data_IF_215715748274
#
_entry.id   IF_215715748274
#
_cell.length_a   1.000
_cell.length_b   1.000
_cell.length_c   1.000
_cell.angle_alpha   90.00
_cell.angle_beta   90.00
_cell.angle_gamma   90.00
#
_symmetry.space_group_name_H-M   'P 1'
#
loop_
_entity.id
_entity.type
_entity.pdbx_description
1 polymer ?
#
# COMPACT_ATOMS: atom_id res chain seq x y z
N UNK A 1 9.90 5.27 -0.24
CA UNK A 1 10.49 4.71 0.40
C UNK A 1 9.60 4.41 2.07
N UNK A 2 9.48 2.87 2.26
CA UNK A 2 8.58 2.53 3.29
C UNK A 2 8.70 2.77 4.77
N UNK A 3 7.59 3.76 5.18
CA UNK A 3 7.47 4.03 6.50
C UNK A 3 6.69 3.13 7.24
N UNK A 4 6.74 2.95 8.98
CA UNK A 4 8.10 3.03 9.35
C UNK A 4 8.67 1.83 9.34
N UNK A 5 10.21 1.89 9.19
CA UNK A 5 11.32 1.30 8.29
C UNK A 5 11.76 0.29 9.43
N UNK A 6 11.61 0.19 10.23
CA UNK A 6 12.10 -0.68 11.22
C UNK A 6 11.47 -1.89 12.58
N UNK A 7 10.33 -1.04 12.80
CA UNK A 7 9.09 -1.54 13.63
C UNK A 7 7.41 -1.64 12.76
N UNK A 8 6.39 -2.57 13.14
CA UNK A 8 5.45 -2.55 12.88
C UNK A 8 4.63 -0.99 13.32
N UNK A 9 3.74 -1.07 12.34
CA UNK A 9 2.82 -0.06 12.21
C UNK A 9 1.51 -0.10 13.28
N UNK A 10 1.53 -1.12 13.67
CA UNK A 10 0.12 -1.57 14.50
C UNK A 10 1.44 -0.90 16.43
N UNK A 11 2.34 -1.66 16.19
CA UNK A 11 3.29 -1.33 17.56
C UNK A 11 3.18 0.31 17.58
N UNK A 12 3.83 1.00 16.72
CA UNK A 12 4.29 2.46 17.39
C UNK A 12 2.67 3.30 16.57
N UNK A 13 1.67 3.08 16.04
CA UNK A 13 0.59 3.75 15.64
C UNK A 13 -0.52 3.12 15.60
N UNK A 14 -0.93 2.25 16.74
CA UNK A 14 -2.10 1.28 17.03
C UNK A 14 -3.38 2.10 16.58
N UNK A 15 -3.56 3.30 16.91
CA UNK A 15 -4.99 4.24 16.70
C UNK A 15 -5.24 4.40 15.41
N UNK A 16 -4.21 4.67 14.72
CA UNK A 16 -4.19 5.24 12.94
C UNK A 16 -3.74 3.47 12.56
N UNK A 17 -3.39 2.49 12.57
CA UNK A 17 -3.63 1.28 12.33
C UNK A 17 -5.35 0.93 12.56
N UNK A 18 -5.68 0.68 13.63
CA UNK A 18 -7.12 0.75 13.55
C UNK A 18 -8.30 1.22 12.68
N UNK A 19 -7.79 2.49 12.58
CA UNK A 19 -8.43 3.70 11.47
C UNK A 19 -8.03 3.29 9.80
N UNK A 20 -6.65 2.51 9.74
CA UNK A 20 -6.58 2.35 8.63
C UNK A 20 -7.49 0.77 8.46
N UNK A 21 -7.87 -0.05 9.21
CA UNK A 21 -7.80 -1.38 9.19
C UNK A 21 -9.43 -1.23 8.18
N UNK A 22 -10.41 -0.59 9.56
CA UNK A 22 -11.73 0.02 9.28
C UNK A 22 -11.96 1.00 8.08
N UNK A 23 -10.92 1.04 7.68
CA UNK A 23 -11.30 2.41 6.02
C UNK A 23 -10.66 1.15 4.77
N UNK A 24 -10.14 0.03 4.77
CA UNK A 24 -9.83 -0.90 3.67
C UNK A 24 -11.18 -1.34 3.16
N UNK A 25 -11.60 -1.32 2.09
CA UNK A 25 -12.13 -2.25 1.22
C UNK A 25 -12.44 -3.39 1.47
N UNK A 26 -13.66 -3.79 0.77
CA UNK A 26 -13.53 -5.51 0.79
C UNK A 26 -12.83 -6.26 1.98
N UNK A 27 -13.56 -6.45 3.25
CA UNK A 27 -12.90 -6.54 4.52
C UNK A 27 -12.57 -7.89 4.44
N UNK A 28 -13.37 -9.28 3.75
CA UNK A 28 -13.08 -10.45 3.95
C UNK A 28 -12.08 -10.79 3.15
N UNK A 29 -11.42 -10.08 2.16
CA UNK A 29 -10.09 -10.17 1.90
C UNK A 29 -8.96 -9.74 2.18
N UNK A 30 -9.11 -7.63 2.64
CA UNK A 30 -8.63 -6.90 3.14
C UNK A 30 -8.19 -7.33 4.53
N UNK A 31 -8.91 -7.30 5.50
CA UNK A 31 -8.28 -7.61 6.59
C UNK A 31 -7.57 -8.44 7.43
N UNK A 32 -6.84 -8.12 8.61
CA UNK A 32 -5.81 -9.02 8.82
C UNK A 32 -6.41 -10.47 9.38
N UNK A 33 -7.78 -10.21 9.64
CA UNK A 33 -8.49 -11.78 10.05
C UNK A 33 -9.77 -11.78 9.08
N UNK A 34 -9.44 -11.24 7.98
CA UNK A 34 -10.42 -12.04 6.71
C UNK A 34 -10.60 -13.51 6.52
N UNK A 35 -12.02 -13.80 5.83
CA UNK A 35 -11.66 -15.20 6.22
C UNK A 35 -10.97 -15.61 4.68
N UNK A 36 -11.21 -14.94 3.24
CA UNK A 36 -10.34 -15.06 2.30
C UNK A 36 -9.00 -14.37 2.13
N UNK A 37 -8.27 -13.67 3.34
CA UNK A 37 -6.84 -13.39 2.97
C UNK A 37 -6.61 -14.79 4.30
N UNK A 38 -5.33 -15.42 3.06
CA UNK A 38 -4.76 -16.57 2.98
C UNK A 38 -3.80 -16.23 4.10
N UNK A 39 -3.29 -15.26 4.55
CA UNK A 39 -2.16 -14.70 5.43
C UNK A 39 -2.95 -14.77 6.71
N UNK A 40 -4.20 -14.69 7.40
CA UNK A 40 -4.98 -14.70 8.42
C UNK A 40 -4.53 -16.12 8.76
N UNK A 41 -4.48 -17.09 7.64
CA UNK A 41 -4.65 -18.33 8.26
C UNK A 41 -3.27 -18.99 8.38
N UNK A 42 -2.26 -18.27 8.29
CA UNK A 42 -0.84 -18.54 8.21
C UNK A 42 -0.38 -19.32 9.34
N UNK A 43 0.21 -20.55 9.78
CA UNK A 43 0.81 -21.39 10.66
C UNK A 43 1.31 -20.39 11.75
N UNK A 44 1.04 -20.37 12.87
CA UNK A 44 1.67 -19.36 14.18
C UNK A 44 3.39 -20.18 14.10
N UNK A 45 3.88 -20.90 13.83
CA UNK A 45 5.26 -21.24 13.72
C UNK A 45 5.79 -21.23 12.82
N UNK A 46 5.37 -20.89 11.17
CA UNK A 46 5.97 -20.30 10.17
C UNK A 46 6.24 -18.65 10.18
N UNK A 47 7.07 -18.47 8.65
CA UNK A 47 7.73 -17.05 8.70
C UNK A 47 6.70 -16.16 7.80
N UNK A 48 5.94 -15.66 8.07
CA UNK A 48 4.57 -14.53 7.49
C UNK A 48 5.46 -13.54 6.77
N UNK A 49 4.76 -13.35 5.71
CA UNK A 49 5.39 -12.50 5.07
C UNK A 49 5.24 -10.90 5.92
N UNK A 50 5.92 -10.32 5.49
CA UNK A 50 5.68 -8.41 5.88
C UNK A 50 4.51 -7.79 4.77
N UNK A 51 3.39 -7.66 5.56
CA UNK A 51 2.07 -7.02 4.49
C UNK A 51 1.68 -5.69 4.80
N UNK A 52 2.64 -5.12 5.86
CA UNK A 52 2.43 -4.01 6.36
C UNK A 52 1.45 -3.79 7.51
N UNK A 53 0.78 -2.19 7.16
CA UNK A 53 0.70 -1.66 6.15
C UNK A 53 1.88 -0.88 6.21
N UNK A 54 2.23 -0.19 4.93
CA UNK A 54 3.20 0.46 4.48
C UNK A 54 2.78 2.56 4.22
N UNK A 55 3.28 3.33 4.77
CA UNK A 55 3.10 4.36 4.07
C UNK A 55 3.84 4.83 3.41
N UNK A 56 3.43 5.45 2.14
CA UNK A 56 4.11 6.05 1.19
C UNK A 56 4.08 7.74 1.17
N UNK A 57 4.68 8.47 1.28
CA UNK A 57 4.78 10.31 1.35
C UNK A 57 5.50 10.76 0.00
N UNK A 58 5.22 11.27 -0.70
CA UNK A 58 6.19 11.86 -2.05
C UNK A 58 6.18 13.35 -2.40
N UNK A 59 6.81 13.85 -2.68
CA UNK A 59 6.14 15.39 -3.44
C UNK A 59 6.04 15.34 -5.17
N UNK A 60 5.03 15.69 -5.35
CA UNK A 60 5.01 16.22 -6.98
C UNK A 60 6.18 15.55 -7.78
N UNK A 61 6.18 14.32 -8.71
CA UNK A 61 7.56 14.64 -9.53
C UNK A 61 7.79 15.41 -11.16
N UNK A 62 8.48 16.02 -10.82
CA UNK A 62 9.02 17.50 -11.77
C UNK A 62 9.90 16.78 -12.96
N UNK A 63 10.76 15.75 -12.88
CA UNK A 63 11.78 15.02 -13.31
C UNK A 63 11.24 14.04 -14.52
N UNK A 64 9.79 13.58 -14.19
CA UNK A 64 9.01 12.90 -15.25
C UNK A 64 9.82 11.21 -15.13
N UNK A 65 10.21 10.65 -13.84
CA UNK A 65 10.56 9.65 -13.26
C UNK A 65 9.78 8.82 -12.53
N UNK A 66 8.88 9.30 -12.14
CA UNK A 66 8.11 8.63 -10.85
C UNK A 66 8.29 9.01 -9.66
N UNK A 67 7.08 8.64 -9.02
CA UNK A 67 7.64 9.06 -7.54
C UNK A 67 7.46 7.39 -7.16
N UNK A 68 7.20 6.92 -7.30
CA UNK A 68 7.25 4.84 -7.56
C UNK A 68 8.34 4.67 -8.70
N UNK A 69 8.98 4.14 -8.87
CA UNK A 69 9.25 3.48 -10.25
C UNK A 69 8.52 2.28 -10.63
N UNK A 70 8.32 1.95 -11.47
CA UNK A 70 7.86 0.37 -12.34
C UNK A 70 8.54 -0.81 -11.50
N UNK A 71 7.55 -1.78 -10.98
CA UNK A 71 8.07 -2.80 -9.85
C UNK A 71 6.78 -3.89 -10.60
N UNK A 72 6.74 -5.36 -9.85
CA UNK A 72 5.78 -5.98 -9.36
C UNK A 72 5.68 -6.34 -8.20
N UNK A 73 4.80 -6.17 -7.49
CA UNK A 73 4.45 -6.35 -6.00
C UNK A 73 3.98 -8.13 -6.04
N UNK A 74 5.05 -8.53 -4.64
CA UNK A 74 5.04 -10.07 -4.58
C UNK A 74 3.83 -10.66 -4.06
N UNK A 75 2.90 -9.95 -3.62
CA UNK A 75 1.76 -10.07 -2.98
C UNK A 75 0.72 -9.19 -3.42
N UNK A 76 -0.83 -9.53 -3.12
CA UNK A 76 -1.96 -8.71 -3.50
C UNK A 76 -1.96 -7.41 -2.45
N UNK A 77 -2.08 -6.35 -3.02
CA UNK A 77 -2.10 -4.81 -2.63
C UNK A 77 -3.18 -3.98 -2.50
N UNK A 78 -3.45 -3.63 -1.59
CA UNK A 78 -4.67 -2.16 -1.66
C UNK A 78 -3.59 -1.13 -0.89
N UNK A 79 -3.54 0.28 -2.02
CA UNK A 79 -3.34 1.85 -2.09
C UNK A 79 -4.78 2.27 -1.67
N UNK A 80 -4.24 3.55 -0.26
CA UNK A 80 -5.54 3.99 -0.23
C UNK A 80 -4.50 5.73 -0.89
N UNK A 81 -5.01 6.44 -0.93
CA UNK A 81 -4.61 8.23 -1.26
C UNK A 81 -5.40 8.62 0.14
N UNK A 82 -4.87 8.89 1.20
CA UNK A 82 -5.49 9.26 2.39
C UNK A 82 -5.02 10.58 2.18
N UNK A 83 -4.13 11.46 1.65
CA UNK A 83 -3.99 13.06 1.97
C UNK A 83 -3.32 13.44 0.57
N UNK A 84 -3.77 14.40 -0.07
CA UNK A 84 -2.87 14.77 -1.36
C UNK A 84 -3.55 16.25 -1.24
N UNK A 85 -2.29 17.58 -1.17
CA UNK A 85 -2.30 19.07 -1.45
C UNK A 85 -2.87 18.97 -3.01
N UNK A 86 -3.39 20.18 -2.78
CA UNK A 86 -3.75 21.07 -3.67
C UNK A 86 -2.38 21.21 -4.53
N UNK A 87 -2.74 21.51 -6.01
CA UNK A 87 -1.84 22.06 -6.95
C UNK A 87 -1.55 23.41 -6.87
N UNK A 88 -0.61 24.24 -7.61
CA UNK A 88 -0.12 25.68 -8.06
C UNK A 88 -1.51 25.96 -8.22
N UNK A 89 -2.31 25.87 -8.65
CA UNK A 89 -3.52 26.60 -9.94
C UNK A 89 -4.95 26.13 -9.11
N UNK A 90 -4.58 25.46 -7.99
CA UNK A 90 -5.87 25.55 -7.07
C UNK A 90 -6.70 23.84 -7.54
N UNK A 91 -6.20 23.23 -8.59
CA UNK A 91 -6.49 21.27 -9.17
C UNK A 91 -6.30 20.49 -7.85
N UNK A 92 -7.09 19.56 -7.95
CA UNK A 92 -6.83 18.79 -7.06
C UNK A 92 -5.84 17.77 -6.89
N UNK A 93 -5.48 17.65 -5.82
CA UNK A 93 -3.75 16.79 -5.97
C UNK A 93 -4.35 14.86 -6.08
N UNK A 94 -3.56 14.72 -6.23
CA UNK A 94 -3.77 13.41 -6.50
C UNK A 94 -2.11 12.06 -7.36
N UNK A 95 -2.37 11.13 -7.55
CA UNK A 95 -1.43 10.58 -8.16
C UNK A 95 -1.92 9.69 -9.48
N UNK A 96 -1.07 9.78 -10.38
CA UNK A 96 -1.08 8.62 -12.03
C UNK A 96 -0.47 7.70 -11.57
N UNK A 97 -1.46 6.31 -12.11
CA UNK A 97 -1.41 5.00 -12.22
C UNK A 97 -0.97 4.67 -13.25
N UNK A 98 -0.07 3.75 -13.52
CA UNK A 98 0.19 3.16 -14.69
C UNK A 98 -0.03 1.58 -14.48
N UNK A 99 -0.92 0.73 -14.59
CA UNK A 99 -1.06 -0.98 -14.14
C UNK A 99 -0.87 -1.83 -15.44
N UNK A 100 -0.19 -2.88 -15.57
CA UNK A 100 0.31 -3.45 -16.37
C UNK A 100 -0.16 -5.07 -15.91
N UNK A 101 -0.78 -5.34 -17.00
CA UNK A 101 -1.15 -7.15 -16.57
C UNK A 101 0.21 -8.09 -16.41
N UNK A 102 0.13 -8.55 -15.21
CA UNK A 102 1.02 -9.75 -14.82
C UNK A 102 1.65 -10.66 -16.40
N UNK A 103 1.09 -10.62 -16.93
CA UNK A 103 1.03 -11.47 -18.56
C UNK A 103 2.08 -10.46 -19.29
N UNK A 104 2.08 -9.55 -19.38
CA UNK A 104 2.96 -8.58 -19.97
C UNK A 104 4.22 -8.60 -19.47
N UNK A 105 4.84 -9.06 -18.65
CA UNK A 105 5.88 -8.77 -17.81
C UNK A 105 6.86 -8.98 -18.64
N UNK A 106 6.79 -9.80 -19.59
CA UNK A 106 8.20 -10.18 -19.92
C UNK A 106 8.48 -9.10 -21.39
N UNK A 107 7.33 -8.15 -21.64
CA UNK A 107 7.38 -7.26 -22.80
C UNK A 107 7.64 -5.89 -22.40
N UNK A 108 7.39 -5.22 -21.39
CA UNK A 108 7.93 -3.70 -20.45
C UNK A 108 9.03 -4.08 -20.25
#
# INVERSE_FOLDING_TARGET
QDWPPTQHFWTVYSTLYDDFQKALPVPDYTWSDGVFNITSHFPSNGVAPDLGPKLYVALPDKSFHGTTRLHLDATDTINILLHASPGPDGELGGALWHIFSPEDSSSI
#
